data_IF_768880316589
#
_entry.id   IF_768880316589
#
_cell.length_a   1.000
_cell.length_b   1.000
_cell.length_c   1.000
_cell.angle_alpha   90.00
_cell.angle_beta   90.00
_cell.angle_gamma   90.00
#
_symmetry.space_group_name_H-M   'P 1'
#
loop_
_entity.id
_entity.type
_entity.pdbx_description
1 polymer ?
#
# COMPACT_ATOMS: atom_id res chain seq x y z
N UNK A 1 50.38 -54.33 -22.41
CA UNK A 1 50.94 -54.04 -20.98
C UNK A 1 51.29 -52.15 -21.11
N UNK A 2 50.84 -51.02 -20.99
CA UNK A 2 51.09 -49.96 -21.50
C UNK A 2 50.05 -49.01 -20.74
N UNK A 3 50.01 -48.61 -19.30
CA UNK A 3 49.33 -47.64 -18.39
C UNK A 3 49.19 -46.27 -19.10
N UNK A 4 48.21 -45.45 -19.38
CA UNK A 4 48.19 -44.04 -18.78
C UNK A 4 47.28 -44.00 -18.07
N UNK A 5 47.32 -43.50 -16.81
CA UNK A 5 46.11 -42.85 -16.40
C UNK A 5 47.21 -41.12 -16.19
N UNK A 6 45.47 -40.25 -16.61
CA UNK A 6 45.74 -38.88 -16.69
C UNK A 6 44.11 -38.91 -16.50
N UNK A 7 43.96 -38.54 -15.23
CA UNK A 7 43.97 -37.56 -13.90
C UNK A 7 43.16 -35.94 -14.76
N UNK A 8 42.17 -35.91 -13.67
CA UNK A 8 41.66 -34.75 -13.51
C UNK A 8 41.80 -33.14 -14.28
N UNK A 9 40.80 -32.87 -14.87
CA UNK A 9 40.49 -31.22 -14.87
C UNK A 9 39.06 -31.10 -14.34
N UNK A 10 38.49 -30.93 -13.85
CA UNK A 10 36.89 -30.46 -13.51
C UNK A 10 36.98 -28.96 -13.41
N UNK A 11 36.89 -28.20 -15.04
CA UNK A 11 36.86 -26.86 -14.75
C UNK A 11 35.63 -26.04 -14.38
N UNK A 12 35.35 -26.15 -12.72
CA UNK A 12 34.14 -25.33 -12.45
C UNK A 12 34.33 -23.95 -13.13
N UNK A 13 33.52 -23.51 -13.76
CA UNK A 13 33.19 -22.31 -13.56
C UNK A 13 32.54 -21.46 -12.69
N UNK A 14 32.50 -20.69 -11.82
CA UNK A 14 31.73 -19.99 -11.01
C UNK A 14 31.45 -18.93 -11.35
N UNK A 15 30.64 -19.09 -12.05
CA UNK A 15 29.97 -17.45 -12.71
C UNK A 15 29.21 -16.71 -11.46
N UNK A 16 30.17 -15.81 -10.49
CA UNK A 16 29.38 -15.17 -9.84
C UNK A 16 28.68 -14.17 -10.44
N UNK A 17 27.18 -14.65 -10.71
CA UNK A 17 26.51 -12.96 -11.48
C UNK A 17 26.37 -12.63 -10.21
N UNK A 18 27.70 -11.20 -10.00
CA UNK A 18 27.56 -9.75 -9.93
C UNK A 18 26.20 -8.89 -10.21
N UNK A 19 25.47 -9.83 -10.01
CA UNK A 19 23.96 -8.84 -10.49
C UNK A 19 23.75 -7.50 -9.73
N UNK A 20 24.53 -6.80 -9.77
CA UNK A 20 24.33 -5.30 -9.25
C UNK A 20 22.96 -5.05 -10.13
N UNK A 21 21.74 -4.78 -9.92
CA UNK A 21 20.74 -4.52 -10.78
C UNK A 21 20.63 -3.16 -9.83
N UNK A 22 21.59 -2.36 -9.84
CA UNK A 22 21.21 -0.74 -9.58
C UNK A 22 19.86 -0.41 -10.65
N UNK A 23 18.72 -0.18 -10.36
CA UNK A 23 17.94 -0.02 -10.51
C UNK A 23 16.51 -0.71 -9.97
N UNK A 24 16.16 -0.30 -8.81
CA UNK A 24 15.29 -0.08 -7.98
C UNK A 24 14.28 0.59 -9.28
N UNK A 25 13.22 0.26 -10.35
CA UNK A 25 12.53 0.87 -11.54
C UNK A 25 11.44 0.96 -9.84
N UNK A 26 11.45 2.08 -9.99
CA UNK A 26 10.39 2.59 -8.70
C UNK A 26 8.98 2.65 -9.53
N UNK A 27 8.09 1.27 -8.85
CA UNK A 27 6.91 0.92 -9.49
C UNK A 27 6.06 2.01 -9.65
N UNK A 28 5.59 1.83 -10.83
CA UNK A 28 4.56 3.39 -11.81
C UNK A 28 2.78 3.16 -10.70
N UNK A 29 2.73 4.33 -10.11
CA UNK A 29 1.49 3.81 -9.64
C UNK A 29 0.45 4.58 -10.69
N UNK A 30 -0.25 3.45 -11.14
CA UNK A 30 -1.23 3.19 -12.09
C UNK A 30 -2.42 3.09 -11.58
N UNK A 31 -3.37 3.41 -12.19
CA UNK A 31 -4.53 3.20 -11.76
C UNK A 31 -4.95 1.74 -11.39
N UNK A 32 -4.39 0.72 -12.06
CA UNK A 32 -4.79 -0.78 -11.79
C UNK A 32 -4.06 -0.90 -10.34
N UNK A 33 -2.38 -0.43 -10.20
CA UNK A 33 -1.74 -0.75 -8.96
C UNK A 33 -2.78 0.03 -7.70
N UNK A 34 -3.04 1.12 -8.18
CA UNK A 34 -3.67 2.01 -6.75
C UNK A 34 -5.16 0.93 -6.87
N UNK A 35 -5.97 0.80 -7.73
CA UNK A 35 -7.17 -0.19 -7.45
C UNK A 35 -7.00 -1.38 -6.57
N UNK A 36 -5.65 -2.31 -6.78
CA UNK A 36 -5.39 -3.20 -6.41
C UNK A 36 -4.95 -3.10 -4.91
N UNK A 37 -3.76 -1.71 -4.71
CA UNK A 37 -3.55 -1.59 -3.15
C UNK A 37 -4.71 -0.68 -2.23
N UNK A 38 -5.87 -0.14 -2.61
CA UNK A 38 -6.71 -0.10 -1.90
C UNK A 38 -7.79 -1.12 -1.65
N UNK A 39 -8.18 -2.06 -2.32
CA UNK A 39 -8.84 -3.40 -2.74
C UNK A 39 -8.47 -4.06 -1.56
N UNK A 40 -6.78 -4.54 -1.40
CA UNK A 40 -6.05 -5.24 -0.39
C UNK A 40 -6.94 -4.33 1.06
N UNK A 41 -6.50 -3.51 1.26
CA UNK A 41 -6.72 -2.60 2.91
C UNK A 41 -8.34 -2.68 2.88
N UNK A 42 -9.06 -2.45 1.60
CA UNK A 42 -10.66 -2.60 1.88
C UNK A 42 -10.75 -3.98 2.52
N UNK A 43 -10.61 -5.08 1.94
CA UNK A 43 -10.23 -6.33 2.49
C UNK A 43 -10.49 -6.57 3.79
N UNK A 44 -9.04 -6.20 4.17
CA UNK A 44 -8.69 -5.98 6.23
C UNK A 44 -9.81 -5.43 6.44
N UNK A 45 -10.23 -4.01 6.12
CA UNK A 45 -11.23 -3.99 6.87
C UNK A 45 -12.56 -4.50 6.72
N UNK A 46 -13.15 -4.79 5.79
CA UNK A 46 -14.09 -6.02 6.07
C UNK A 46 -14.30 -7.43 6.61
N UNK A 47 -12.88 -7.74 7.10
CA UNK A 47 -12.35 -8.55 7.71
C UNK A 47 -12.48 -8.32 9.45
N UNK A 48 -12.26 -7.04 9.49
CA UNK A 48 -11.94 -6.37 10.30
C UNK A 48 -10.43 -6.73 11.35
N UNK A 49 -9.40 -6.97 9.93
CA UNK A 49 -8.48 -7.23 10.44
C UNK A 49 -7.54 -5.80 10.86
N UNK A 50 -7.31 -5.18 11.91
CA UNK A 50 -6.89 -3.60 11.62
C UNK A 50 -5.03 -3.73 11.94
N UNK A 51 -4.40 -5.23 12.51
CA UNK A 51 -3.06 -5.53 12.76
C UNK A 51 -2.60 -4.48 11.57
N UNK A 52 -2.64 -5.25 10.49
CA UNK A 52 -2.11 -4.69 9.19
C UNK A 52 -2.08 -3.62 9.02
N UNK A 53 -3.48 -2.90 9.19
CA UNK A 53 -3.90 -1.68 8.51
C UNK A 53 -2.15 -0.54 8.52
N UNK A 54 -1.51 -0.52 9.10
CA UNK A 54 -0.45 0.33 9.43
C UNK A 54 0.81 0.45 8.17
N UNK A 55 0.30 -1.43 7.57
CA UNK A 55 1.84 -1.16 6.39
C UNK A 55 1.00 -0.53 5.14
N UNK A 56 0.46 -0.04 4.97
CA UNK A 56 -0.46 0.77 4.33
C UNK A 56 -0.40 2.11 4.01
N UNK A 57 0.42 2.81 5.40
CA UNK A 57 0.28 4.48 5.68
C UNK A 57 2.20 4.75 4.81
N UNK A 58 2.23 5.72 4.49
CA UNK A 58 3.25 6.10 3.99
C UNK A 58 4.33 6.47 4.96
N UNK A 59 5.59 5.30 5.27
CA UNK A 59 6.78 6.12 6.16
C UNK A 59 7.26 7.67 6.10
N UNK A 60 7.17 8.07 5.15
CA UNK A 60 7.80 9.44 5.09
C UNK A 60 6.72 10.29 6.01
N UNK A 61 5.47 10.02 6.03
CA UNK A 61 3.99 10.59 6.33
C UNK A 61 4.40 10.48 8.06
N UNK A 62 4.56 9.07 8.27
CA UNK A 62 4.76 8.46 9.70
C UNK A 62 6.09 9.07 10.43
N UNK A 63 6.87 9.45 9.45
CA UNK A 63 8.03 10.32 10.09
C UNK A 63 8.51 11.90 10.30
N UNK A 64 7.42 12.28 9.02
CA UNK A 64 7.03 13.87 9.10
C UNK A 64 6.02 14.16 10.38
N UNK A 65 5.28 13.38 10.66
CA UNK A 65 4.40 13.14 11.67
C UNK A 65 4.57 12.84 13.15
N UNK A 66 5.80 12.41 12.93
CA UNK A 66 6.04 11.42 14.87
C UNK A 66 4.75 10.55 15.10
N UNK A 67 4.77 9.79 14.09
CA UNK A 67 3.65 9.01 14.67
C UNK A 67 4.17 7.82 14.95
N UNK A 68 3.55 7.31 16.01
CA UNK A 68 4.36 5.51 16.82
C UNK A 68 2.78 4.84 17.13
N UNK A 69 2.86 3.92 16.16
CA UNK A 69 1.96 2.78 16.14
C UNK A 69 1.62 1.61 17.48
N UNK A 70 2.81 2.23 18.62
CA UNK A 70 2.25 1.46 19.65
C UNK A 70 1.64 2.41 21.16
N UNK A 71 1.14 3.85 20.86
CA UNK A 71 0.07 4.96 20.81
C UNK A 71 -0.78 5.47 20.05
N UNK A 72 -0.48 5.80 19.00
CA UNK A 72 -1.60 6.16 17.88
C UNK A 72 -2.17 4.80 17.04
N UNK A 73 -3.26 5.40 16.70
CA UNK A 73 -4.13 4.23 16.24
C UNK A 73 -4.87 4.62 14.96
N UNK A 74 -5.50 3.79 13.95
CA UNK A 74 -5.91 4.41 12.53
C UNK A 74 -7.16 3.97 12.43
N UNK A 75 -7.79 5.36 12.64
CA UNK A 75 -9.42 5.48 12.06
C UNK A 75 -9.44 4.03 10.82
N UNK A 76 -10.83 3.83 11.78
CA UNK A 76 -11.31 2.79 10.60
C UNK A 76 -12.98 2.53 10.55
N UNK A 77 -13.64 2.14 9.73
CA UNK A 77 -14.88 2.17 9.03
C UNK A 77 -14.44 0.16 9.22
N UNK A 78 -16.06 -0.60 9.55
CA UNK A 78 -15.95 -2.03 9.47
C UNK A 78 -17.19 -1.86 8.75
N UNK A 79 -17.03 -1.70 7.14
CA UNK A 79 -18.11 -2.47 6.66
C UNK A 79 -18.55 -3.35 5.75
N UNK A 80 -19.35 -4.30 5.42
CA UNK A 80 -19.58 -5.58 4.97
C UNK A 80 -18.91 -5.62 3.54
N UNK A 81 -19.18 -4.65 2.80
CA UNK A 81 -18.26 -4.44 1.40
C UNK A 81 -18.26 -3.29 1.13
N UNK A 82 -17.63 -3.26 -0.39
CA UNK A 82 -17.14 -1.89 -0.91
C UNK A 82 -17.06 -1.89 -2.43
N UNK A 83 -17.76 -0.63 -3.31
CA UNK A 83 -17.54 -0.33 -4.58
C UNK A 83 -16.53 0.25 -5.09
N UNK A 84 -15.52 -0.10 -5.70
CA UNK A 84 -14.48 1.62 -6.52
C UNK A 84 -15.37 2.12 -7.13
N UNK A 85 -15.19 3.26 -7.03
CA UNK A 85 -16.15 3.98 -7.96
C UNK A 85 -15.42 4.67 -9.37
N UNK A 86 -13.92 5.08 -9.48
CA UNK A 86 -13.13 5.77 -9.60
C UNK A 86 -11.82 5.33 -9.45
N UNK A 87 -11.04 5.74 -9.91
CA UNK A 87 -9.64 6.10 -10.31
C UNK A 87 -9.11 7.35 -11.03
N UNK A 88 -7.92 8.20 -10.48
CA UNK A 88 -7.46 9.45 -11.40
C UNK A 88 -6.44 9.97 -10.88
N UNK A 89 -5.41 10.33 -11.87
CA UNK A 89 -4.01 11.21 -11.14
C UNK A 89 -4.57 12.31 -10.10
N UNK A 90 -3.93 12.26 -8.85
CA UNK A 90 -3.67 13.36 -8.17
C UNK A 90 -3.48 14.79 -9.00
N UNK A 91 -4.22 15.92 -8.37
CA UNK A 91 -3.60 16.97 -8.67
C UNK A 91 -2.61 17.57 -7.54
N UNK A 92 -2.91 17.26 -6.54
CA UNK A 92 -2.77 17.80 -5.08
C UNK A 92 -0.84 16.94 -4.87
N UNK A 93 -0.17 15.69 -5.38
CA UNK A 93 0.61 14.73 -5.10
C UNK A 93 1.01 14.11 -6.71
N UNK A 94 2.13 14.99 -6.73
CA UNK A 94 2.73 14.41 -8.15
C UNK A 94 2.93 12.62 -8.07
N UNK A 95 2.76 12.39 -9.55
CA UNK A 95 2.82 10.62 -9.15
C UNK A 95 2.33 9.47 -8.41
N UNK A 96 0.89 10.43 -8.00
CA UNK A 96 -0.03 9.88 -7.22
C UNK A 96 -1.67 9.43 -7.59
N UNK A 97 -2.39 8.25 -7.81
CA UNK A 97 -3.80 8.20 -8.28
C UNK A 97 -4.45 8.90 -6.82
N UNK A 98 -5.82 8.95 -7.04
CA UNK A 98 -6.84 8.74 -5.86
C UNK A 98 -7.58 7.82 -6.24
N UNK A 99 -8.04 7.15 -5.92
CA UNK A 99 -9.23 6.17 -5.84
C UNK A 99 -10.17 6.17 -4.61
N UNK A 100 -11.53 6.32 -5.55
CA UNK A 100 -12.75 6.78 -4.89
C UNK A 100 -13.21 5.30 -4.31
N UNK A 101 -14.03 4.78 -3.30
CA UNK A 101 -14.61 3.92 -2.93
C UNK A 101 -16.20 4.20 -2.22
N UNK A 102 -17.07 3.33 -2.50
CA UNK A 102 -18.35 3.49 -1.76
C UNK A 102 -18.27 2.54 -0.65
N UNK A 103 -18.86 2.44 0.77
CA UNK A 103 -18.24 1.46 2.49
C UNK A 103 -20.00 0.91 2.07
N UNK A 104 -20.24 -0.42 1.68
CA UNK A 104 -21.58 -0.80 1.95
C UNK A 104 -21.68 -1.58 3.21
N UNK A 105 -22.89 -1.35 3.98
CA UNK A 105 -22.94 -1.43 5.50
C UNK A 105 -24.19 -3.04 5.66
N UNK A 106 -24.51 -3.40 6.61
CA UNK A 106 -25.52 -3.87 7.21
C UNK A 106 -26.93 -3.53 6.81
N UNK A 107 -27.74 -3.49 5.99
CA UNK A 107 -28.63 -3.40 4.80
C UNK A 107 -28.49 -3.08 3.58
N UNK A 108 -27.42 -2.94 3.20
CA UNK A 108 -26.87 -3.27 2.12
C UNK A 108 -26.71 -1.76 1.22
N UNK A 109 -26.93 -0.70 2.22
CA UNK A 109 -26.68 0.55 1.78
C UNK A 109 -25.18 1.32 1.81
N UNK A 110 -25.07 2.32 1.18
CA UNK A 110 -24.04 2.61 1.06
C UNK A 110 -23.64 4.31 1.81
N UNK A 111 -23.03 4.20 3.17
CA UNK A 111 -23.20 5.14 3.48
C UNK A 111 -21.57 6.22 3.75
N UNK A 112 -20.99 5.77 3.39
CA UNK A 112 -19.28 6.72 3.20
C UNK A 112 -19.12 6.18 1.93
N UNK A 113 -18.86 7.44 1.88
CA UNK A 113 -17.39 7.65 0.00
C UNK A 113 -16.62 7.90 0.81
N UNK A 114 -15.10 7.17 0.32
CA UNK A 114 -13.92 7.42 0.91
C UNK A 114 -12.41 7.62 -0.17
N UNK A 115 -12.28 8.66 -0.02
CA UNK A 115 -10.95 8.99 -1.18
C UNK A 115 -9.47 8.88 -0.65
N UNK A 116 -8.70 7.51 -1.22
CA UNK A 116 -7.31 7.08 -0.73
C UNK A 116 -6.23 8.25 -2.11
N UNK A 117 -5.97 8.43 -1.28
CA UNK A 117 -4.25 8.97 -2.45
C UNK A 117 -3.32 7.49 -2.07
N UNK A 118 -3.33 7.26 -3.60
CA UNK A 118 -1.85 6.40 -3.51
C UNK A 118 -0.85 6.35 -4.10
N UNK A 119 0.35 6.46 -3.77
CA UNK A 119 1.59 6.92 -4.46
C UNK A 119 2.93 5.88 -4.21
N UNK A 120 4.43 6.09 -4.61
CA UNK A 120 5.40 5.81 -4.73
C UNK A 120 5.66 5.91 -3.40
N UNK A 121 5.94 5.48 -2.34
CA UNK A 121 6.84 6.45 -1.00
C UNK A 121 8.31 5.46 -0.88
N UNK A 122 9.06 6.07 -1.58
CA UNK A 122 10.68 4.50 -1.80
C UNK A 122 10.65 3.43 -2.29
N UNK A 123 9.96 3.25 -3.23
CA UNK A 123 9.75 1.73 -4.02
C UNK A 123 8.56 0.92 -3.48
N UNK A 124 7.58 2.01 -2.18
CA UNK A 124 6.65 1.34 -1.41
C UNK A 124 5.24 1.80 -1.76
N UNK A 125 4.30 0.89 -2.77
CA UNK A 125 3.48 1.65 -3.03
C UNK A 125 1.99 1.60 -1.75
N UNK A 126 1.66 3.15 -1.26
CA UNK A 126 1.29 3.51 0.39
C UNK A 126 0.52 4.55 0.29
N UNK A 127 -0.33 4.40 1.01
CA UNK A 127 -1.50 6.01 1.25
C UNK A 127 -1.09 6.62 1.66
N UNK A 128 -1.14 7.91 1.08
CA UNK A 128 -0.94 9.39 1.67
C UNK A 128 -2.46 9.69 2.80
N UNK A 129 -1.90 9.42 3.62
CA UNK A 129 -2.89 9.79 4.76
C UNK A 129 -3.96 11.60 4.89
N UNK A 130 -5.12 11.61 4.68
CA UNK A 130 -5.66 12.91 4.86
C UNK A 130 -5.51 13.56 6.22
N UNK A 131 -5.24 13.07 7.31
CA UNK A 131 -5.43 13.65 8.44
C UNK A 131 -4.56 13.29 9.56
N UNK A 132 -3.82 13.12 10.56
CA UNK A 132 -3.83 13.03 11.67
C UNK A 132 -3.82 14.14 12.77
N UNK A 133 -4.63 13.26 13.94
CA UNK A 133 -4.81 14.32 14.99
C UNK A 133 -3.99 14.04 16.32
N UNK A 134 -3.33 14.72 16.82
CA UNK A 134 -2.11 14.44 17.64
C UNK A 134 -3.13 14.61 18.98
N UNK A 135 -4.22 14.99 19.46
CA UNK A 135 -5.23 14.67 20.16
C UNK A 135 -5.72 13.66 20.86
N UNK A 136 -5.97 13.24 19.66
CA UNK A 136 -6.98 11.73 19.62
C UNK A 136 -6.33 11.08 19.38
N UNK A 137 -4.91 11.03 18.98
CA UNK A 137 -3.94 10.15 18.57
C UNK A 137 -4.76 8.88 17.35
N UNK A 138 -5.33 9.84 16.47
CA UNK A 138 -6.09 9.01 15.63
C UNK A 138 -5.38 9.41 13.96
N UNK A 139 -5.08 8.12 13.17
CA UNK A 139 -4.77 8.85 11.96
C UNK A 139 -5.80 7.92 10.74
N UNK A 140 -6.41 9.26 9.96
CA UNK A 140 -7.23 8.93 8.97
C UNK A 140 -6.58 8.39 7.71
N UNK A 141 -6.98 7.18 7.60
CA UNK A 141 -5.90 6.62 5.89
C UNK A 141 -6.50 6.75 4.92
N UNK A 142 -7.86 7.48 4.80
CA UNK A 142 -8.18 7.90 3.68
C UNK A 142 -7.51 9.75 3.42
N UNK A 143 -7.70 10.05 2.17
CA UNK A 143 -7.24 11.64 2.09
C UNK A 143 -8.75 12.42 2.15
N UNK A 144 -9.60 11.82 1.88
CA UNK A 144 -11.49 12.89 2.35
C UNK A 144 -12.10 11.26 2.77
N UNK A 145 -13.08 11.82 3.46
CA UNK A 145 -14.27 11.67 3.54
C UNK A 145 -15.48 11.92 3.61
N UNK A 146 -16.47 11.02 3.08
CA UNK A 146 -18.08 12.05 2.58
C UNK A 146 -18.90 10.92 3.09
N UNK A 147 -19.98 11.73 4.08
CA UNK A 147 -21.27 10.83 4.23
C UNK A 147 -22.22 11.19 2.93
N UNK A 148 -22.73 9.89 2.71
CA UNK A 148 -23.50 10.03 1.96
C UNK A 148 -24.97 9.67 2.01
N UNK A 149 -25.74 11.38 1.82
CA UNK A 149 -26.71 11.80 2.84
C UNK A 149 -27.94 10.84 1.44
N UNK A 150 -28.57 10.11 2.65
CA UNK A 150 -30.03 10.02 1.92
C UNK A 150 -30.91 10.84 1.75
#
# INVERSE_FOLDING_TARGET
MKKLVLSLAFLSLVVFYSGCNTGSDATAVNNEVAKARVTEYLNYMVAGQTDKMQDFIAPSYIQAANIDFSRDKINTYFPKGFVIDEAYKSTDLSNAINVVVRLKYDGGEFLNKLTFVVFNDNGKVVFYPGNYDPNSKYLDPWYRAESINQ
#
